data_IF_521443624452
#
_entry.id   IF_521443624452
#
_cell.length_a   1.000
_cell.length_b   1.000
_cell.length_c   1.000
_cell.angle_alpha   90.00
_cell.angle_beta   90.00
_cell.angle_gamma   90.00
#
_symmetry.space_group_name_H-M   'P 1'
#
loop_
_entity.id
_entity.type
_entity.pdbx_description
1 polymer ?
#
# COMPACT_ATOMS: atom_id res chain seq x y z
N UNK A 1 -24.42 19.67 -42.73
CA UNK A 1 -24.04 20.49 -41.91
C UNK A 1 -24.72 20.23 -40.55
N UNK A 2 -24.57 19.55 -39.38
CA UNK A 2 -22.85 19.79 -38.56
C UNK A 2 -22.70 18.85 -38.10
N UNK A 3 -21.25 18.69 -37.55
CA UNK A 3 -20.34 18.08 -36.95
C UNK A 3 -20.63 17.73 -35.19
N UNK A 4 -20.00 16.95 -34.63
CA UNK A 4 -18.92 16.79 -33.46
C UNK A 4 -19.80 17.71 -32.21
N UNK A 5 -20.16 17.15 -30.94
CA UNK A 5 -18.80 16.03 -29.97
C UNK A 5 -19.22 15.44 -29.21
N UNK A 6 -18.57 14.69 -28.85
CA UNK A 6 -18.36 13.65 -27.79
C UNK A 6 -18.00 14.30 -26.57
N UNK A 7 -18.87 13.75 -25.23
CA UNK A 7 -18.13 13.73 -23.77
C UNK A 7 -18.52 12.32 -23.43
N UNK A 8 -17.42 12.03 -22.99
CA UNK A 8 -17.07 11.22 -21.70
C UNK A 8 -17.12 11.19 -20.51
N UNK A 9 -18.77 10.88 -19.78
CA UNK A 9 -18.49 11.13 -18.58
C UNK A 9 -18.46 10.01 -17.91
N UNK A 10 -17.35 9.52 -17.45
CA UNK A 10 -17.15 8.22 -16.66
C UNK A 10 -17.95 8.84 -15.48
N UNK A 11 -18.69 8.16 -14.89
CA UNK A 11 -19.18 8.59 -13.25
C UNK A 11 -18.22 7.68 -12.58
N UNK A 12 -17.41 8.81 -12.26
CA UNK A 12 -16.57 8.79 -10.83
C UNK A 12 -17.67 8.74 -9.98
N UNK A 13 -17.46 7.64 -9.41
CA UNK A 13 -17.89 7.46 -7.72
C UNK A 13 -16.78 7.75 -7.31
N UNK A 14 -16.72 9.09 -6.23
CA UNK A 14 -16.10 9.08 -5.39
C UNK A 14 -16.55 8.26 -3.70
N UNK A 15 -15.51 7.89 -3.49
CA UNK A 15 -15.93 7.50 -2.09
C UNK A 15 -16.75 6.78 -1.33
N UNK A 16 -16.67 5.45 -1.48
CA UNK A 16 -17.19 4.34 -0.62
C UNK A 16 -16.17 4.46 0.95
N UNK A 17 -15.43 5.16 0.76
CA UNK A 17 -13.97 4.60 1.94
C UNK A 17 -14.01 5.06 2.97
N UNK A 18 -14.95 6.03 3.05
CA UNK A 18 -15.43 6.58 4.69
C UNK A 18 -16.48 6.79 5.40
N UNK A 19 -17.52 5.80 4.99
CA UNK A 19 -18.56 5.94 5.76
C UNK A 19 -18.36 5.19 7.09
N UNK A 20 -18.41 5.83 7.38
CA UNK A 20 -18.55 5.28 9.47
C UNK A 20 -19.58 4.46 9.47
N UNK A 21 -19.40 2.83 9.07
CA UNK A 21 -20.48 2.58 9.80
C UNK A 21 -21.71 2.99 10.70
N UNK A 22 -22.91 3.67 9.74
CA UNK A 22 -23.86 4.02 10.66
C UNK A 22 -24.00 2.75 11.76
N UNK A 23 -24.30 3.48 13.26
CA UNK A 23 -24.32 2.57 14.44
C UNK A 23 -25.29 2.21 14.42
N UNK A 24 -25.81 0.97 14.39
CA UNK A 24 -26.96 0.37 14.60
C UNK A 24 -28.15 1.16 15.29
N UNK A 25 -27.52 1.62 16.44
CA UNK A 25 -29.03 2.52 17.22
C UNK A 25 -29.29 3.50 15.94
N UNK A 26 -28.48 4.13 15.70
CA UNK A 26 -29.20 4.96 14.25
C UNK A 26 -29.83 4.83 13.41
N UNK A 27 -29.96 3.65 12.79
CA UNK A 27 -30.61 3.49 12.06
C UNK A 27 -31.60 2.84 12.30
N UNK A 28 -32.22 1.97 13.68
CA UNK A 28 -33.38 1.71 14.41
C UNK A 28 -34.33 3.25 13.50
N UNK A 29 -33.61 4.49 14.11
CA UNK A 29 -35.25 5.35 14.13
C UNK A 29 -35.42 5.93 12.47
N UNK A 30 -34.90 4.88 11.70
CA UNK A 30 -35.14 5.06 10.03
C UNK A 30 -36.29 3.84 9.88
N UNK A 31 -37.03 3.09 10.33
CA UNK A 31 -37.48 2.01 10.01
C UNK A 31 -38.93 1.91 10.82
N UNK A 32 -39.75 2.58 9.98
CA UNK A 32 -42.05 2.56 10.59
C UNK A 32 -42.32 1.58 10.93
N UNK A 33 -42.19 0.44 10.81
CA UNK A 33 -42.08 -1.22 10.67
C UNK A 33 -41.76 -1.70 11.81
N UNK A 34 -42.21 -1.76 12.78
CA UNK A 34 -42.62 -2.68 14.16
C UNK A 34 -42.08 -4.10 14.24
N UNK A 35 -42.16 -4.97 13.55
CA UNK A 35 -41.69 -5.76 12.97
C UNK A 35 -40.39 -6.29 12.49
N UNK A 36 -39.82 -5.02 11.19
CA UNK A 36 -38.47 -5.62 10.90
C UNK A 36 -37.52 -4.86 12.11
N UNK A 37 -38.04 -3.95 12.93
CA UNK A 37 -36.95 -3.25 14.22
C UNK A 37 -36.88 -4.63 15.30
N UNK A 38 -38.12 -5.21 15.20
CA UNK A 38 -38.16 -6.46 15.84
C UNK A 38 -37.22 -7.33 15.29
N UNK A 39 -37.57 -7.82 14.50
CA UNK A 39 -36.35 -8.96 13.63
C UNK A 39 -35.15 -8.58 13.84
N UNK A 40 -34.52 -7.12 13.12
CA UNK A 40 -33.02 -6.54 13.13
C UNK A 40 -32.61 -6.80 14.98
N UNK A 41 -33.44 -6.30 15.98
CA UNK A 41 -33.32 -6.53 17.09
C UNK A 41 -32.87 -8.34 17.57
N UNK A 42 -33.42 -8.74 17.03
CA UNK A 42 -33.44 -10.64 17.39
C UNK A 42 -31.93 -10.82 16.86
N UNK A 43 -31.87 -10.11 15.40
CA UNK A 43 -30.57 -10.40 14.31
C UNK A 43 -29.24 -10.34 15.08
N UNK A 44 -29.54 -8.90 15.29
CA UNK A 44 -28.47 -8.14 16.07
C UNK A 44 -27.63 -8.96 17.68
N UNK A 45 -28.75 -9.65 18.29
CA UNK A 45 -28.61 -10.03 19.41
C UNK A 45 -27.84 -11.53 18.99
N UNK A 46 -28.67 -12.09 18.24
CA UNK A 46 -28.22 -13.61 17.97
C UNK A 46 -26.85 -13.20 16.82
N UNK A 47 -26.45 -12.49 16.18
CA UNK A 47 -24.54 -12.19 16.02
C UNK A 47 -24.42 -11.53 16.69
N UNK A 48 -24.52 -10.90 17.70
CA UNK A 48 -23.78 -10.84 19.57
C UNK A 48 -23.19 -11.79 20.13
N UNK A 49 -23.76 -12.87 20.06
CA UNK A 49 -23.92 -13.88 20.78
C UNK A 49 -22.83 -14.56 19.67
N UNK A 50 -22.96 -14.74 18.58
CA UNK A 50 -22.12 -15.87 18.03
C UNK A 50 -20.88 -14.46 18.00
N UNK A 51 -20.40 -13.80 17.85
CA UNK A 51 -19.29 -12.78 18.10
C UNK A 51 -18.59 -13.10 19.31
N UNK A 52 -19.08 -13.05 19.90
CA UNK A 52 -18.76 -13.59 21.50
C UNK A 52 -17.68 -14.57 22.01
N UNK A 53 -19.21 -15.79 21.42
CA UNK A 53 -18.78 -17.32 21.60
C UNK A 53 -17.45 -17.60 19.98
N UNK A 54 -17.32 -16.98 18.72
CA UNK A 54 -16.18 -16.78 18.29
C UNK A 54 -15.16 -16.22 18.65
N UNK A 55 -15.14 -15.06 20.14
CA UNK A 55 -14.06 -15.13 20.25
C UNK A 55 -13.69 -15.16 21.47
N UNK A 56 -14.61 -16.21 21.97
CA UNK A 56 -14.17 -17.13 23.06
C UNK A 56 -13.57 -18.39 22.72
N UNK A 57 -13.49 -19.00 21.52
CA UNK A 57 -13.19 -19.82 21.10
C UNK A 57 -11.48 -19.27 20.66
N UNK A 58 -11.32 -18.24 19.76
CA UNK A 58 -10.02 -17.66 19.30
C UNK A 58 -9.25 -17.45 20.83
N UNK A 59 -9.86 -17.26 21.72
CA UNK A 59 -8.83 -16.97 23.09
C UNK A 59 -8.55 -18.39 23.18
N UNK A 60 -9.41 -19.24 23.58
CA UNK A 60 -9.22 -20.47 24.32
C UNK A 60 -8.14 -21.24 23.13
N UNK A 61 -7.69 -20.76 21.68
CA UNK A 61 -7.16 -21.66 20.78
C UNK A 61 -5.91 -20.36 20.40
N UNK A 62 -5.67 -19.56 21.78
CA UNK A 62 -4.58 -18.92 21.90
C UNK A 62 -4.09 -18.62 20.35
N UNK A 63 -5.58 -18.05 19.40
CA UNK A 63 -5.21 -17.73 18.25
C UNK A 63 -4.87 -15.66 18.40
N UNK A 64 -3.78 -14.87 18.91
CA UNK A 64 -3.53 -13.28 19.10
C UNK A 64 -4.15 -13.10 17.60
N UNK A 65 -4.71 -11.68 18.22
CA UNK A 65 -5.34 -10.93 16.67
C UNK A 65 -4.30 -11.70 15.88
N UNK A 66 -4.99 -11.83 14.40
CA UNK A 66 -4.23 -12.14 13.10
C UNK A 66 -3.78 -10.21 13.28
N UNK A 67 -4.09 -9.56 13.56
CA UNK A 67 -3.84 -8.25 13.19
C UNK A 67 -2.29 -7.98 13.78
N UNK A 68 -2.42 -8.41 14.91
CA UNK A 68 -0.64 -8.27 15.97
C UNK A 68 0.66 -9.09 15.08
N UNK A 69 0.37 -10.15 14.71
CA UNK A 69 1.06 -11.33 13.94
C UNK A 69 1.17 -10.27 12.53
N UNK A 70 0.66 -9.70 11.72
CA UNK A 70 0.75 -8.82 10.72
C UNK A 70 1.92 -7.73 10.95
N UNK A 71 1.91 -6.95 12.33
CA UNK A 71 2.82 -5.63 12.08
C UNK A 71 4.12 -6.58 12.68
N UNK A 72 4.07 -7.57 13.04
CA UNK A 72 5.72 -8.05 13.57
C UNK A 72 6.47 -8.81 12.29
N UNK A 73 5.54 -9.22 11.49
CA UNK A 73 6.22 -9.70 10.00
C UNK A 73 6.42 -8.42 9.17
N UNK A 74 6.34 -7.53 8.83
CA UNK A 74 6.31 -6.31 8.05
C UNK A 74 7.78 -5.91 8.57
N UNK A 75 8.88 -5.90 7.22
CA UNK A 75 10.20 -5.04 7.56
C UNK A 75 9.63 -3.87 7.76
N UNK A 76 9.90 -3.41 8.72
CA UNK A 76 10.24 -1.50 8.85
C UNK A 76 10.01 -1.00 7.24
N UNK A 77 9.11 -0.27 7.52
CA UNK A 77 8.84 -0.21 6.03
C UNK A 77 9.85 1.13 5.31
N UNK A 78 10.07 1.62 6.89
CA UNK A 78 11.65 2.54 7.11
C UNK A 78 12.67 1.76 6.49
N UNK A 79 12.99 0.71 6.45
CA UNK A 79 14.21 -0.02 6.43
C UNK A 79 14.19 -0.47 5.01
N UNK A 80 12.82 -0.90 4.37
CA UNK A 80 12.77 -0.89 3.06
C UNK A 80 12.95 0.14 1.93
N UNK A 81 12.99 1.11 2.89
CA UNK A 81 12.36 2.57 2.26
C UNK A 81 14.18 3.55 2.27
N UNK A 82 14.82 2.81 3.23
CA UNK A 82 16.62 3.14 3.71
C UNK A 82 16.77 2.73 2.49
N UNK A 83 16.76 1.09 2.29
CA UNK A 83 17.31 0.33 1.41
C UNK A 83 17.66 0.71 -0.31
N UNK A 84 16.10 0.88 -0.71
CA UNK A 84 15.68 1.86 -1.63
C UNK A 84 16.46 2.99 -2.27
N UNK A 85 16.32 4.17 -0.96
CA UNK A 85 17.50 5.37 -1.26
C UNK A 85 18.67 4.93 -1.43
N UNK A 86 19.40 4.15 -0.96
CA UNK A 86 20.54 3.74 -0.51
C UNK A 86 21.05 3.56 -1.81
N UNK A 87 20.37 2.00 -2.82
CA UNK A 87 20.45 1.91 -3.99
C UNK A 87 20.38 2.91 -4.87
N UNK A 88 19.05 3.98 -4.79
CA UNK A 88 19.31 5.07 -5.72
C UNK A 88 20.14 5.70 -5.83
N UNK A 89 20.55 6.06 -4.94
CA UNK A 89 22.41 7.10 -4.45
C UNK A 89 23.15 6.45 -5.00
N UNK A 90 23.10 5.15 -4.92
CA UNK A 90 24.59 4.60 -5.45
C UNK A 90 24.51 4.52 -7.21
N UNK A 91 23.33 4.29 -7.99
CA UNK A 91 23.27 4.13 -8.96
C UNK A 91 23.56 5.81 -9.68
N UNK A 92 23.40 6.66 -9.18
CA UNK A 92 23.35 7.95 -9.66
C UNK A 92 24.72 8.28 -9.51
N UNK A 93 25.22 7.95 -8.27
CA UNK A 93 26.79 7.83 -7.91
C UNK A 93 27.71 7.23 -8.85
N UNK A 94 26.76 6.31 -9.53
CA UNK A 94 27.76 5.54 -10.23
C UNK A 94 27.88 5.72 -11.85
N UNK A 95 26.32 6.21 -12.15
CA UNK A 95 26.04 7.22 -13.64
C UNK A 95 26.86 7.96 -14.03
N UNK A 96 27.03 8.87 -12.93
CA UNK A 96 27.93 10.58 -12.93
C UNK A 96 29.00 10.22 -13.10
N UNK A 97 29.85 9.04 -12.13
CA UNK A 97 31.07 8.78 -12.63
C UNK A 97 31.94 8.35 -13.69
N UNK A 98 30.42 6.87 -14.40
CA UNK A 98 30.70 6.62 -15.36
C UNK A 98 30.72 8.00 -16.51
N UNK A 99 29.80 9.07 -16.47
CA UNK A 99 29.46 10.04 -17.87
C UNK A 99 31.10 10.72 -17.56
N UNK A 100 31.55 11.39 -16.76
CA UNK A 100 32.84 11.79 -16.50
C UNK A 100 33.88 10.67 -16.99
N UNK A 101 33.83 9.69 -16.28
CA UNK A 101 34.89 8.85 -17.45
C UNK A 101 34.89 8.88 -18.83
N UNK A 102 33.63 8.57 -19.09
CA UNK A 102 33.51 8.35 -20.37
C UNK A 102 34.04 10.13 -21.45
N UNK A 103 33.49 10.94 -20.33
CA UNK A 103 33.95 12.40 -21.20
C UNK A 103 35.63 12.35 -21.04
N UNK A 104 36.70 11.91 -19.85
CA UNK A 104 38.11 11.87 -19.77
C UNK A 104 38.44 10.78 -21.21
N UNK A 105 37.44 9.08 -21.32
CA UNK A 105 38.24 8.45 -22.26
C UNK A 105 38.17 9.74 -23.36
N UNK A 106 36.94 10.26 -23.96
CA UNK A 106 37.11 10.97 -25.19
C UNK A 106 37.64 11.85 -25.31
N UNK A 107 38.53 12.96 -24.28
CA UNK A 107 39.57 13.67 -24.50
C UNK A 107 40.81 13.23 -24.56
N UNK A 108 41.08 12.38 -24.08
CA UNK A 108 42.43 11.42 -24.55
C UNK A 108 42.48 10.41 -25.31
N UNK A 109 41.35 10.05 -25.84
CA UNK A 109 41.09 9.30 -27.15
C UNK A 109 41.52 7.48 -26.63
N UNK A 110 41.15 7.21 -25.20
CA UNK A 110 41.41 6.15 -24.90
C UNK A 110 40.17 5.60 -24.61
N UNK A 111 40.31 4.38 -24.80
CA UNK A 111 38.78 3.13 -23.95
C UNK A 111 38.47 4.04 -22.62
N UNK A 112 37.25 3.82 -22.64
CA UNK A 112 36.51 3.43 -21.22
C UNK A 112 37.13 2.64 -20.53
N UNK A 113 37.60 1.60 -20.81
CA UNK A 113 38.35 -0.14 -19.91
C UNK A 113 39.52 1.03 -19.67
N UNK A 114 40.34 1.35 -20.65
CA UNK A 114 41.69 1.75 -19.93
C UNK A 114 41.94 2.57 -19.23
N UNK A 115 40.90 4.03 -19.20
CA UNK A 115 40.61 5.01 -18.26
C UNK A 115 40.40 4.61 -16.52
N UNK A 116 39.29 3.38 -17.11
CA UNK A 116 39.01 2.48 -15.91
C UNK A 116 39.87 1.60 -14.81
N UNK A 117 41.09 1.38 -15.66
CA UNK A 117 42.13 0.53 -15.38
C UNK A 117 43.11 1.67 -14.58
N UNK A 118 43.38 2.26 -15.29
CA UNK A 118 44.14 3.94 -14.83
C UNK A 118 43.61 4.43 -13.25
N UNK A 119 42.11 4.50 -13.24
CA UNK A 119 41.56 4.74 -11.89
C UNK A 119 41.22 4.03 -11.21
N UNK A 120 41.72 2.75 -11.18
CA UNK A 120 42.29 1.41 -10.22
C UNK A 120 40.39 1.00 -10.39
N UNK A 121 39.10 1.42 -10.89
CA UNK A 121 37.99 0.72 -10.84
C UNK A 121 37.71 -0.37 -11.30
N UNK A 122 38.45 -1.18 -12.00
CA UNK A 122 38.22 -2.18 -12.63
C UNK A 122 38.74 -3.09 -11.25
N UNK A 123 37.63 -3.68 -9.90
CA UNK A 123 37.88 -4.84 -9.39
C UNK A 123 38.02 -6.17 -10.00
N UNK A 124 38.76 -6.53 -8.93
CA UNK A 124 39.26 -8.21 -9.68
C UNK A 124 37.67 -9.10 -10.42
#
# INVERSE_FOLDING_TARGET
MASLEGNSTTLDCPDLVNQEDISFERAKDYSDDSDTTRQLDSDYNTLHSIKKKCQDVMKELAISDITEIDKELEPDEKEKKRHIRQLNRYNELKDTAMQLISMIAEQRGLRIKDVMNEIGVEGE
#
